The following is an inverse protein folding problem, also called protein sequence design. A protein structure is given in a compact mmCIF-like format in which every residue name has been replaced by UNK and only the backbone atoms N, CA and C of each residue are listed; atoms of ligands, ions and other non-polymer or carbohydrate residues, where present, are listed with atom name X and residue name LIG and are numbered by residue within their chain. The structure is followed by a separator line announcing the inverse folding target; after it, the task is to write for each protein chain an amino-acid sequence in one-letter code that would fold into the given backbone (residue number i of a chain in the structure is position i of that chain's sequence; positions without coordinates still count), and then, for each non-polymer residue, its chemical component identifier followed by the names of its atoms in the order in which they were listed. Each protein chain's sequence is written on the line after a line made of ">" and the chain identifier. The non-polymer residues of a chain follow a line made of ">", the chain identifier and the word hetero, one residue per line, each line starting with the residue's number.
data_IF_370660807738
#
_entry.id   IF_370660807738
#
_cell.length_a   1.000
_cell.length_b   1.000
_cell.length_c   1.000
_cell.angle_alpha   90.00
_cell.angle_beta   90.00
_cell.angle_gamma   90.00
#
_symmetry.space_group_name_H-M   'P 1'
#
loop_
_entity.id
_entity.type
_entity.pdbx_description
1 polymer ?
#
# COMPACT_ATOMS: atom_id res chain seq x y z
N UNK A 1 -19.76 -1.81 4.67
CA UNK A 1 -18.43 -1.48 3.90
C UNK A 1 -18.12 -0.72 2.39
N UNK A 2 -16.95 0.44 2.97
CA UNK A 2 -17.29 1.29 1.75
C UNK A 2 -17.01 0.91 0.44
N UNK A 3 -18.15 1.29 -0.64
CA UNK A 3 -17.62 0.05 -2.00
C UNK A 3 -16.57 1.22 -2.28
N UNK A 4 -15.85 2.41 -2.16
CA UNK A 4 -14.62 2.85 -2.60
C UNK A 4 -13.58 2.05 -2.40
N UNK A 5 -13.07 1.19 -1.36
CA UNK A 5 -11.86 0.58 -1.18
C UNK A 5 -12.06 -0.85 -1.85
N UNK A 6 -12.96 -0.93 -2.42
CA UNK A 6 -12.80 -2.98 -2.46
C UNK A 6 -12.32 -2.82 -3.70
N UNK A 7 -11.86 -1.89 -4.55
CA UNK A 7 -11.54 -2.35 -6.13
C UNK A 7 -9.77 -2.35 -5.67
N UNK A 8 -9.33 -1.44 -4.67
CA UNK A 8 -8.16 -1.63 -4.11
C UNK A 8 -7.62 -2.96 -3.39
N UNK A 9 -8.65 -3.77 -2.57
CA UNK A 9 -8.49 -5.12 -1.99
C UNK A 9 -8.48 -5.65 -3.18
N UNK A 10 -9.02 -5.71 -4.37
CA UNK A 10 -9.19 -6.92 -5.22
C UNK A 10 -7.99 -6.61 -6.22
N UNK A 11 -7.27 -5.71 -6.81
CA UNK A 11 -6.15 -5.36 -7.14
C UNK A 11 -5.31 -6.14 -6.30
N UNK A 12 -4.97 -5.64 -5.01
CA UNK A 12 -4.31 -6.36 -4.01
C UNK A 12 -4.42 -8.04 -3.76
N UNK A 13 -5.43 -8.70 -3.76
CA UNK A 13 -5.86 -10.12 -3.45
C UNK A 13 -5.06 -10.84 -5.21
N UNK A 14 -5.46 -10.26 -6.16
CA UNK A 14 -5.21 -10.81 -7.27
C UNK A 14 -3.56 -10.37 -7.37
N UNK A 15 -3.35 -9.30 -7.19
CA UNK A 15 -1.83 -9.78 -7.56
C UNK A 15 -1.16 -10.42 -6.08
N UNK A 16 -1.71 -10.71 -5.19
CA UNK A 16 -1.13 -11.75 -4.01
C UNK A 16 -1.13 -13.66 -4.43
N UNK A 17 -2.56 -13.76 -5.16
CA UNK A 17 -2.71 -14.76 -5.32
C UNK A 17 -2.62 -15.02 -6.95
N UNK A 18 -2.13 -14.27 -7.87
CA UNK A 18 -2.00 -14.26 -9.04
C UNK A 18 -3.31 -14.91 -10.32
N UNK A 19 -4.30 -14.40 -9.49
CA UNK A 19 -5.69 -14.72 -10.18
C UNK A 19 -6.53 -13.33 -10.38
N UNK A 20 -7.55 -13.33 -11.75
CA UNK A 20 -8.55 -12.51 -11.48
C UNK A 20 -9.62 -12.50 -10.74
N UNK A 21 -10.30 -11.43 -9.73
CA UNK A 21 -11.27 -11.86 -9.43
C UNK A 21 -12.54 -10.74 -10.02
N UNK A 22 -13.67 -11.52 -10.02
CA UNK A 22 -14.60 -10.84 -10.11
C UNK A 22 -15.05 -9.78 -9.43
N UNK A 23 -15.87 -8.39 -9.79
CA UNK A 23 -15.95 -7.75 -8.96
C UNK A 23 -16.84 -7.54 -8.13
N UNK A 24 -18.06 -8.59 -8.13
CA UNK A 24 -18.84 -9.01 -6.94
C UNK A 24 -18.20 -10.03 -6.12
N UNK A 25 -16.99 -10.39 -6.26
CA UNK A 25 -16.90 -11.26 -5.47
C UNK A 25 -16.07 -10.62 -3.46
N UNK A 26 -16.53 -11.65 -2.71
CA UNK A 26 -16.27 -11.31 -1.29
C UNK A 26 -15.39 -12.48 -0.75
N UNK A 27 -14.24 -11.62 -0.48
CA UNK A 27 -13.27 -12.57 0.23
C UNK A 27 -13.86 -12.49 1.77
N UNK A 28 -13.47 -13.97 1.90
CA UNK A 28 -13.57 -15.01 3.62
C UNK A 28 -13.05 -14.23 4.35
N UNK A 29 -13.63 -14.85 5.66
CA UNK A 29 -12.91 -14.49 6.66
C UNK A 29 -11.36 -15.33 6.28
N UNK A 30 -11.83 -16.12 6.09
CA UNK A 30 -10.25 -17.27 6.10
C UNK A 30 -9.37 -16.55 5.30
N UNK A 31 -9.48 -15.89 3.64
CA UNK A 31 -8.44 -15.38 3.34
C UNK A 31 -8.37 -14.98 3.60
N UNK A 32 -8.73 -13.27 4.13
CA UNK A 32 -8.13 -12.27 4.73
C UNK A 32 -7.27 -12.67 5.89
N UNK A 33 -7.57 -13.69 6.87
CA UNK A 33 -6.72 -14.35 7.76
C UNK A 33 -5.23 -15.08 7.24
N UNK A 34 -5.13 -15.16 6.03
CA UNK A 34 -3.82 -15.84 5.46
C UNK A 34 -3.31 -14.50 4.20
N UNK A 35 -3.81 -13.32 4.98
CA UNK A 35 -2.56 -11.81 4.37
C UNK A 35 -1.46 -11.54 5.18
N UNK A 36 -0.51 -11.79 4.57
CA UNK A 36 0.78 -11.57 5.28
C UNK A 36 1.54 -10.13 5.58
N UNK A 37 2.07 -9.55 6.17
CA UNK A 37 2.48 -8.47 6.02
C UNK A 37 3.97 -7.97 4.81
N UNK A 38 4.16 -9.69 4.24
CA UNK A 38 4.96 -9.65 2.97
C UNK A 38 4.46 -9.51 2.07
N UNK A 39 2.97 -9.82 2.07
CA UNK A 39 2.06 -10.16 0.61
C UNK A 39 1.87 -8.46 0.66
N UNK A 40 1.72 -7.48 1.59
CA UNK A 40 1.19 -6.15 1.71
C UNK A 40 2.65 -5.25 1.04
N UNK A 41 3.87 -5.68 1.47
CA UNK A 41 4.97 -5.20 1.43
C UNK A 41 5.07 -5.38 -0.16
N UNK A 42 5.52 -6.56 -1.19
CA UNK A 42 5.51 -6.68 -2.11
C UNK A 42 4.32 -6.19 -3.22
N UNK A 43 3.16 -6.10 -2.27
CA UNK A 43 2.15 -5.30 -3.33
C UNK A 43 2.80 -3.80 -3.33
N UNK A 44 2.91 -3.08 -2.56
CA UNK A 44 3.50 -1.37 -2.05
C UNK A 44 4.39 -1.33 -2.88
N UNK A 45 5.70 -2.67 -2.69
CA UNK A 45 6.92 -2.50 -3.65
C UNK A 45 6.63 -2.45 -5.51
N UNK A 46 5.39 -3.36 -5.66
CA UNK A 46 4.95 -3.29 -7.28
C UNK A 46 4.89 -2.24 -7.78
N UNK A 47 3.92 -1.56 -6.29
CA UNK A 47 3.16 -0.43 -6.72
C UNK A 47 4.38 1.06 -7.03
N UNK A 48 5.51 0.95 -5.94
CA UNK A 48 6.37 2.14 -5.78
C UNK A 48 7.50 2.27 -7.06
N UNK A 49 8.26 1.13 -7.09
CA UNK A 49 9.60 0.19 -7.41
C UNK A 49 9.20 -0.30 -9.16
N UNK A 50 7.66 -0.65 -9.56
CA UNK A 50 7.58 -1.64 -10.55
C UNK A 50 7.86 -3.08 -10.28
N UNK A 51 8.74 -3.70 -9.65
CA UNK A 51 9.38 -4.71 -9.35
C UNK A 51 8.28 -4.97 -7.69
N UNK A 52 8.21 -6.48 -7.29
CA UNK A 52 7.73 -6.80 -5.75
C UNK A 52 9.44 -7.07 -4.88
N UNK A 53 10.08 -7.22 -5.80
CA UNK A 53 11.58 -7.49 -4.39
C UNK A 53 13.01 -6.73 -5.48
N UNK A 54 12.15 -5.02 -5.37
CA UNK A 54 13.12 -4.01 -5.63
C UNK A 54 14.52 -4.55 -4.85
N UNK A 55 15.66 -3.95 -6.01
CA UNK A 55 17.08 -4.22 -5.30
C UNK A 55 17.36 -2.80 -4.81
N UNK A 56 18.51 -2.46 -4.33
CA UNK A 56 19.11 -1.31 -3.59
C UNK A 56 19.36 0.13 -4.45
N UNK A 57 19.45 -0.53 -5.76
CA UNK A 57 19.94 0.76 -6.60
C UNK A 57 18.63 1.32 -7.22
N UNK A 58 16.96 0.49 -7.36
CA UNK A 58 15.93 0.96 -7.78
C UNK A 58 15.32 1.84 -7.05
N UNK A 59 14.65 2.84 -7.68
CA UNK A 59 14.31 4.20 -6.97
C UNK A 59 12.67 4.24 -7.20
N UNK A 60 11.50 4.04 -6.38
CA UNK A 60 10.13 4.15 -6.21
C UNK A 60 9.70 5.46 -7.02
N UNK A 61 9.37 5.55 -8.61
CA UNK A 61 9.28 6.61 -9.18
C UNK A 61 8.38 6.07 -10.06
N UNK A 62 7.38 5.05 -9.26
CA UNK A 62 6.02 4.67 -9.91
C UNK A 62 4.85 5.75 -9.26
N UNK A 63 5.09 5.17 -8.16
CA UNK A 63 3.65 5.61 -7.08
C UNK A 63 4.20 6.57 -5.69
N UNK A 64 3.64 7.33 -5.11
CA UNK A 64 3.90 8.46 -4.45
C UNK A 64 3.40 7.83 -3.36
N UNK A 65 4.24 7.94 -1.96
CA UNK A 65 3.67 7.63 -0.42
C UNK A 65 2.18 7.60 0.00
N UNK A 66 1.77 9.05 -0.55
CA UNK A 66 0.28 8.99 -0.59
C UNK A 66 -1.16 8.56 -0.91
N UNK A 67 -0.62 7.90 -2.32
CA UNK A 67 -1.23 6.71 -3.02
C UNK A 67 -0.80 5.13 -2.33
N UNK A 68 -0.02 5.15 -1.66
CA UNK A 68 0.97 3.85 -0.80
C UNK A 68 0.04 4.24 0.44
N UNK A 69 -0.59 4.84 1.05
CA UNK A 69 -0.72 5.22 2.27
C UNK A 69 -2.83 4.92 2.19
N UNK A 70 -2.98 5.52 1.09
CA UNK A 70 -4.31 5.23 0.76
C UNK A 70 -4.30 3.81 0.66
N UNK A 71 -3.97 2.98 -0.23
CA UNK A 71 -3.96 1.50 -0.70
C UNK A 71 -3.81 1.03 0.88
N UNK A 72 -2.83 1.26 1.62
CA UNK A 72 -2.78 0.75 3.08
C UNK A 72 -4.32 0.47 3.74
N UNK A 73 -4.59 2.39 3.36
CA UNK A 73 -6.05 2.48 4.40
C UNK A 73 -7.14 1.57 4.41
N UNK A 74 -7.49 1.23 2.84
CA UNK A 74 -8.06 0.60 1.80
C UNK A 74 -7.89 -0.57 2.18
N UNK A 75 -6.73 -1.59 2.23
CA UNK A 75 -6.75 -3.12 2.56
C UNK A 75 -7.37 -3.17 4.18
N UNK A 76 -6.66 -2.28 5.01
CA UNK A 76 -6.55 -2.24 6.51
C UNK A 76 -8.08 -2.56 6.71
N UNK A 77 -8.77 -1.27 6.03
CA UNK A 77 -10.56 -1.61 6.50
C UNK A 77 -11.34 -2.96 6.35
N UNK A 78 -10.86 -4.05 5.33
CA UNK A 78 -11.18 -5.10 5.11
C UNK A 78 -10.67 -6.43 6.26
N UNK A 79 -9.08 -6.00 6.87
CA UNK A 79 -8.65 -6.84 8.10
C UNK A 79 -9.16 -7.67 9.15
N UNK A 80 -10.15 -8.86 9.27
CA UNK A 80 -10.81 -8.92 10.42
C UNK A 80 -10.17 -8.69 11.97
N UNK A 81 -8.84 -8.23 12.20
CA UNK A 81 -8.34 -8.01 13.16
C UNK A 81 -7.79 -6.14 13.41
N UNK A 82 -8.78 -5.22 12.81
CA UNK A 82 -8.59 -4.00 12.15
C UNK A 82 -7.31 -3.15 13.22
N UNK A 83 -8.02 -3.37 14.37
CA UNK A 83 -7.39 -2.46 15.68
C UNK A 83 -6.29 -2.94 16.74
N UNK A 84 -5.59 -4.26 15.88
CA UNK A 84 -4.87 -5.09 16.54
C UNK A 84 -3.60 -4.75 15.67
N UNK A 85 -2.33 -4.26 16.43
CA UNK A 85 -1.21 -4.21 15.66
C UNK A 85 -0.67 -6.07 15.10
N UNK A 86 0.01 -5.76 14.36
CA UNK A 86 0.63 -6.94 13.65
C UNK A 86 2.08 -7.39 14.62
N UNK A 87 1.80 -8.45 15.32
CA UNK A 87 2.72 -9.56 16.28
C UNK A 87 3.07 -10.25 15.31
N UNK A 88 4.62 -10.07 14.81
CA UNK A 88 5.67 -10.48 14.34
C UNK A 88 5.82 -12.10 14.67
N UNK A 89 5.82 -12.43 16.43
CA UNK A 89 6.28 -13.64 16.80
C UNK A 89 5.21 -14.65 16.49
N UNK A 90 3.58 -14.03 16.57
CA UNK A 90 2.62 -15.13 16.25
C UNK A 90 1.63 -15.09 15.19
N UNK A 91 2.40 -13.98 14.57
CA UNK A 91 1.98 -13.67 12.74
C UNK A 91 0.42 -13.68 12.72
N UNK A 92 0.05 -12.43 13.96
CA UNK A 92 -1.17 -12.29 14.25
C UNK A 92 -1.69 -11.20 14.25
N UNK A 93 -2.66 -10.19 13.69
CA UNK A 93 -3.18 -9.19 13.71
C UNK A 93 -3.21 -8.34 12.55
N UNK A 94 -3.54 -7.43 12.70
CA UNK A 94 -3.41 -6.77 11.11
C UNK A 94 -2.02 -6.25 10.58
N UNK A 95 -2.11 -7.07 9.08
CA UNK A 95 -0.61 -7.08 8.32
C UNK A 95 -0.62 -5.94 7.97
N UNK A 96 -1.21 -4.60 7.65
CA UNK A 96 -1.41 -3.50 7.43
C UNK A 96 -0.28 -2.60 8.55
N UNK A 97 -0.20 -2.65 9.66
CA UNK A 97 -0.08 -2.57 10.77
C UNK A 97 1.61 -2.45 11.12
N UNK A 98 1.92 -3.74 9.87
CA UNK A 98 3.15 -3.77 10.53
C UNK A 98 4.42 -2.82 10.52
N UNK A 99 5.21 -3.32 11.46
CA UNK A 99 6.55 -2.09 10.91
C UNK A 99 7.32 -2.09 9.40
N UNK A 100 7.35 -3.41 9.07
CA UNK A 100 7.94 -4.06 7.51
C UNK A 100 7.04 -2.61 6.51
N UNK A 101 5.77 -2.74 6.66
CA UNK A 101 5.09 -2.25 5.60
C UNK A 101 4.89 -0.43 5.88
N UNK A 102 5.21 0.11 7.24
CA UNK A 102 5.35 1.35 7.77
C UNK A 102 6.68 2.09 7.59
N UNK A 103 7.69 0.96 7.09
CA UNK A 103 9.24 1.02 7.21
C UNK A 103 9.09 1.50 5.40
N UNK A 104 8.54 1.00 4.89
CA UNK A 104 8.56 0.72 3.31
C UNK A 104 8.18 1.86 2.79
N UNK A 105 6.65 2.51 3.34
CA UNK A 105 6.00 3.91 3.42
C UNK A 105 7.25 4.78 3.24
N UNK A 106 7.65 4.96 4.42
CA UNK A 106 8.87 5.95 5.09
C UNK A 106 9.89 6.25 3.99
N UNK A 107 10.40 5.19 3.47
CA UNK A 107 11.59 5.35 2.68
C UNK A 107 11.12 5.73 1.37
N UNK A 108 10.15 5.10 0.64
CA UNK A 108 9.40 6.16 -0.27
C UNK A 108 9.15 7.53 -0.39
N UNK A 109 8.90 8.36 0.99
CA UNK A 109 8.74 9.49 1.32
C UNK A 109 10.18 9.73 1.58
N UNK A 110 11.10 9.65 1.93
CA UNK A 110 12.35 9.34 1.98
C UNK A 110 13.00 10.47 0.35
N UNK A 111 12.82 9.18 -0.69
CA UNK A 111 13.29 9.22 -1.84
C UNK A 111 12.76 10.35 -2.66
N UNK A 112 10.99 10.44 -1.97
CA UNK A 112 10.62 12.23 -3.18
C UNK A 112 10.77 13.47 -2.31
N UNK A 113 11.56 13.20 -0.96
CA UNK A 113 11.97 14.04 -0.59
C UNK A 113 13.12 14.76 -1.15
N UNK A 114 14.12 14.05 -1.17
CA UNK A 114 15.58 14.21 -2.37
C UNK A 114 14.79 14.08 -3.52
N UNK A 115 13.36 14.45 -4.49
CA UNK A 115 13.21 14.30 -5.61
C UNK A 115 14.00 13.13 -6.49
N UNK A 116 13.74 12.12 -5.75
CA UNK A 116 14.59 11.05 -6.57
C UNK A 116 13.56 10.00 -6.93
N UNK A 117 12.43 10.37 -6.31
CA UNK A 117 11.18 9.16 -6.14
C UNK A 117 9.36 9.99 -6.97
N UNK A 118 8.86 9.40 -7.11
CA UNK A 118 7.77 10.29 -7.96
C UNK A 118 7.45 11.12 -7.86
N UNK A 119 7.38 11.61 -9.19
CA UNK A 119 7.08 13.45 -8.66
C UNK A 119 5.21 14.17 -8.33
N UNK A 120 6.08 15.26 -7.97
CA UNK A 120 4.14 15.70 -7.51
C UNK A 120 3.44 16.02 -8.21
N UNK A 121 2.19 15.69 -8.90
CA UNK A 121 1.42 16.79 -9.77
C UNK A 121 0.45 17.40 -9.13
N UNK A 122 0.66 17.79 -7.84
CA UNK A 122 0.04 18.87 -7.09
C UNK A 122 0.03 20.10 -7.44
N UNK A 123 -1.13 21.10 -8.23
CA UNK A 123 -1.16 22.47 -8.52
C UNK A 123 -0.49 23.38 -7.38
N UNK A 124 0.82 24.31 -7.65
CA UNK A 124 0.62 24.88 -6.97
C UNK A 124 0.13 26.07 -6.48
N UNK A 125 0.42 26.56 -5.69
CA UNK A 125 -0.72 28.21 -5.34
C UNK A 125 -0.01 29.00 -6.56
N UNK A 126 -1.42 29.53 -6.55
CA UNK A 126 -1.11 31.04 -7.43
C UNK A 126 -0.78 32.03 -6.22
N UNK A 127 0.63 32.34 -6.52
CA UNK A 127 1.31 33.60 -6.45
C UNK A 127 0.45 35.35 -6.52
N UNK A 128 -0.21 36.10 -6.05
CA UNK A 128 -0.57 36.82 -6.42
C UNK A 128 0.40 37.74 -6.59
N UNK A 129 0.90 38.53 -7.61
CA UNK A 129 1.92 39.77 -7.97
C UNK A 129 1.09 41.06 -6.33
N UNK A 130 2.26 41.14 -5.57
CA UNK A 130 2.11 42.31 -4.85
C UNK A 130 2.35 43.75 -5.33
N UNK A 131 1.66 44.22 -5.87
CA UNK A 131 2.19 45.59 -6.78
C UNK A 131 2.20 46.56 -5.21
#
# INVERSE_FOLDING_TARGET
>A
MTSRYKPELMRFMAFTNGVAYSGDYVFTMGELLNITPDHVCRWMNQQAYGDPEPDESMKPIHRRSSTLEFAKKAISSFMPRINTTWDPVNERGNPTRSDAVNKLIKKVKKFEVRREGAESKARRAVEFAEF
#
